data_IF_875798470388
#
_entry.id   IF_875798470388
#
_cell.length_a   1.000
_cell.length_b   1.000
_cell.length_c   1.000
_cell.angle_alpha   90.00
_cell.angle_beta   90.00
_cell.angle_gamma   90.00
#
_symmetry.space_group_name_H-M   'P 1'
#
loop_
_entity.id
_entity.type
_entity.pdbx_description
1 polymer ?
#
# COMPACT_ATOMS: atom_id res chain seq x y z
N UNK A 1 0.20 -62.82 -3.11
CA UNK A 1 1.00 -62.16 -2.77
C UNK A 1 1.84 -61.23 -3.93
N UNK A 2 1.54 -60.39 -4.59
CA UNK A 2 2.48 -59.55 -5.55
C UNK A 2 1.15 -58.38 -5.82
N UNK A 3 1.35 -56.86 -5.62
CA UNK A 3 0.36 -55.56 -5.65
C UNK A 3 0.38 -54.81 -5.35
N UNK A 4 1.35 -54.16 -4.96
CA UNK A 4 2.19 -53.04 -4.52
C UNK A 4 3.16 -52.37 -5.02
N UNK A 5 4.13 -53.23 -5.80
CA UNK A 5 5.00 -52.34 -6.22
C UNK A 5 4.84 -51.27 -7.23
N UNK A 6 3.85 -51.77 -8.31
CA UNK A 6 3.36 -50.87 -9.08
C UNK A 6 2.83 -49.27 -8.45
N UNK A 7 2.07 -49.35 -7.86
CA UNK A 7 1.20 -47.88 -7.55
C UNK A 7 2.50 -47.08 -6.87
N UNK A 8 3.31 -47.67 -5.90
CA UNK A 8 4.17 -47.15 -5.06
C UNK A 8 4.77 -46.46 -6.34
N UNK A 9 5.75 -47.04 -7.28
CA UNK A 9 6.13 -46.20 -8.46
C UNK A 9 5.35 -45.56 -8.85
N UNK A 10 4.03 -44.70 -9.07
CA UNK A 10 3.07 -44.70 -10.10
C UNK A 10 2.90 -43.11 -8.85
N UNK A 11 3.17 -43.58 -7.89
CA UNK A 11 2.91 -42.40 -6.79
C UNK A 11 4.03 -41.52 -6.52
N UNK A 12 5.19 -42.52 -6.55
CA UNK A 12 6.71 -41.57 -6.89
C UNK A 12 6.84 -40.74 -8.17
N UNK A 13 6.24 -41.05 -9.49
CA UNK A 13 6.52 -40.66 -10.24
C UNK A 13 5.63 -39.49 -10.87
N UNK A 14 4.49 -39.61 -9.82
CA UNK A 14 3.37 -38.49 -9.98
C UNK A 14 4.03 -37.65 -9.04
N UNK A 15 4.54 -37.93 -8.15
CA UNK A 15 5.20 -36.52 -6.51
C UNK A 15 6.57 -36.02 -7.62
N UNK A 16 7.32 -36.81 -8.15
CA UNK A 16 8.48 -36.31 -8.77
C UNK A 16 7.77 -35.32 -10.02
N UNK A 17 6.82 -35.57 -11.29
CA UNK A 17 6.43 -34.76 -11.94
C UNK A 17 5.58 -33.43 -11.32
N UNK A 18 4.91 -33.87 -10.10
CA UNK A 18 4.39 -32.94 -9.26
C UNK A 18 5.38 -31.59 -8.73
N UNK A 19 6.52 -31.97 -8.63
CA UNK A 19 7.65 -31.61 -8.42
C UNK A 19 8.59 -30.96 -8.95
N UNK A 20 8.58 -31.40 -10.18
CA UNK A 20 9.04 -30.71 -11.17
C UNK A 20 8.21 -29.75 -11.87
N UNK A 21 7.21 -29.53 -11.77
CA UNK A 21 6.16 -28.71 -12.35
C UNK A 21 5.94 -27.59 -11.29
N UNK A 22 6.04 -27.41 -10.02
CA UNK A 22 6.24 -26.50 -8.92
C UNK A 22 7.49 -26.12 -9.10
N UNK A 23 8.43 -26.68 -9.59
CA UNK A 23 9.84 -26.07 -9.88
C UNK A 23 9.84 -25.11 -11.24
N UNK A 24 9.08 -25.51 -12.10
CA UNK A 24 9.45 -24.85 -13.24
C UNK A 24 8.22 -23.73 -13.46
N UNK A 25 7.42 -23.36 -12.55
CA UNK A 25 6.51 -22.47 -11.95
C UNK A 25 6.61 -21.33 -11.02
N UNK A 26 8.18 -21.60 -10.31
CA UNK A 26 8.73 -20.03 -10.05
C UNK A 26 8.61 -19.14 -10.52
N UNK A 27 7.15 -18.60 -10.89
CA UNK A 27 7.24 -16.76 -11.42
C UNK A 27 7.96 -16.03 -10.94
N UNK A 28 8.62 -15.22 -11.53
CA UNK A 28 9.31 -13.99 -10.93
C UNK A 28 8.27 -13.06 -9.80
N UNK A 29 9.33 -13.00 -8.34
CA UNK A 29 8.22 -12.33 -7.41
C UNK A 29 7.75 -10.85 -7.59
N UNK A 30 6.67 -10.76 -8.11
CA UNK A 30 5.74 -9.77 -8.48
C UNK A 30 6.26 -8.68 -6.97
N UNK A 31 6.04 -9.31 -5.93
CA UNK A 31 6.25 -8.24 -5.36
C UNK A 31 7.28 -7.00 -5.03
N UNK A 32 8.21 -7.64 -5.68
CA UNK A 32 9.82 -6.87 -5.79
C UNK A 32 9.66 -5.69 -6.86
N UNK A 33 9.76 -4.36 -6.34
CA UNK A 33 9.50 -3.71 -7.24
C UNK A 33 10.67 -3.58 -8.12
N UNK A 34 11.33 -3.21 -9.09
CA UNK A 34 12.73 -2.75 -9.36
C UNK A 34 12.85 -1.84 -10.16
N UNK A 35 13.48 -0.70 -10.08
CA UNK A 35 13.71 0.27 -10.71
C UNK A 35 14.89 0.19 -11.85
N UNK A 36 13.94 0.33 -13.22
CA UNK A 36 14.68 0.65 -14.17
C UNK A 36 16.22 1.75 -14.17
N UNK A 37 17.03 1.45 -14.28
CA UNK A 37 18.18 2.61 -14.39
C UNK A 37 18.84 2.46 -15.98
N UNK A 38 18.82 3.21 -17.02
CA UNK A 38 19.03 3.72 -18.51
C UNK A 38 20.58 3.88 -18.39
N UNK A 39 21.35 2.81 -19.34
CA UNK A 39 22.61 3.41 -19.03
C UNK A 39 22.86 3.47 -20.70
N UNK A 40 23.92 4.85 -21.05
CA UNK A 40 24.50 4.88 -22.30
C UNK A 40 25.52 3.71 -23.01
N UNK A 41 25.46 2.88 -24.03
CA UNK A 41 25.94 2.07 -24.54
C UNK A 41 27.79 2.42 -24.57
N UNK A 42 27.99 3.67 -24.55
CA UNK A 42 29.87 4.38 -23.83
C UNK A 42 29.97 3.83 -22.54
N UNK A 43 28.80 4.14 -21.87
CA UNK A 43 28.71 3.39 -20.08
C UNK A 43 29.23 2.15 -19.86
N UNK A 44 28.85 0.95 -20.50
CA UNK A 44 28.90 -0.35 -20.96
C UNK A 44 30.57 -0.45 -20.34
N UNK A 45 30.96 -1.82 -19.56
CA UNK A 45 32.53 -2.03 -18.98
C UNK A 45 32.00 -3.58 -20.75
N UNK A 46 33.62 -2.93 -21.23
CA UNK A 46 33.89 -3.93 -22.44
C UNK A 46 33.64 -4.90 -22.42
N UNK A 47 34.10 -5.85 -20.79
CA UNK A 47 33.99 -6.91 -20.87
C UNK A 47 32.24 -7.62 -21.03
N UNK A 48 31.41 -6.80 -21.23
CA UNK A 48 30.22 -6.96 -21.68
C UNK A 48 29.12 -7.07 -23.09
N UNK A 49 30.26 -6.71 -23.61
CA UNK A 49 30.50 -6.43 -25.09
C UNK A 49 30.29 -7.80 -25.75
N UNK A 50 31.08 -8.72 -25.02
CA UNK A 50 31.30 -9.93 -25.44
C UNK A 50 31.10 -11.08 -25.16
N UNK A 51 29.87 -10.78 -24.04
CA UNK A 51 29.02 -11.91 -24.02
C UNK A 51 27.94 -12.53 -24.77
N UNK A 52 27.74 -13.72 -24.86
CA UNK A 52 27.38 -14.41 -25.70
C UNK A 52 25.81 -14.93 -24.98
N UNK A 53 24.76 -14.98 -25.68
CA UNK A 53 23.00 -14.96 -25.04
C UNK A 53 23.17 -16.23 -24.70
N UNK A 54 23.63 -16.91 -23.41
CA UNK A 54 23.45 -17.88 -22.81
C UNK A 54 22.80 -17.92 -22.13
N UNK A 55 21.16 -19.43 -22.65
CA UNK A 55 19.79 -19.28 -22.05
C UNK A 55 20.49 -19.91 -20.35
N UNK A 56 21.26 -20.72 -20.13
CA UNK A 56 21.69 -20.71 -18.70
C UNK A 56 22.46 -20.54 -17.81
N UNK A 57 23.45 -19.37 -18.01
CA UNK A 57 24.49 -18.61 -17.43
C UNK A 57 23.74 -18.43 -15.82
N UNK A 58 24.36 -18.97 -14.67
CA UNK A 58 24.13 -18.08 -13.61
C UNK A 58 24.57 -16.88 -13.63
N UNK A 59 24.59 -15.77 -14.63
CA UNK A 59 24.87 -14.33 -14.54
C UNK A 59 23.76 -13.25 -14.45
N UNK A 60 24.06 -12.67 -13.89
CA UNK A 60 23.17 -11.36 -13.64
C UNK A 60 22.89 -10.40 -14.60
N UNK A 61 23.04 -10.90 -15.68
CA UNK A 61 22.82 -9.99 -16.99
C UNK A 61 22.14 -11.08 -18.14
N UNK A 62 21.29 -10.11 -18.36
CA UNK A 62 19.84 -10.62 -19.72
C UNK A 62 19.54 -10.25 -20.87
N UNK A 63 19.61 -10.77 -22.03
CA UNK A 63 19.59 -9.70 -23.36
C UNK A 63 17.89 -9.29 -23.70
N UNK A 64 17.37 -8.69 -23.70
CA UNK A 64 16.12 -8.44 -24.16
C UNK A 64 15.91 -7.60 -25.39
N UNK A 65 15.12 -8.05 -25.72
CA UNK A 65 14.49 -7.07 -27.30
C UNK A 65 13.31 -6.34 -27.11
N UNK A 66 12.82 -5.43 -27.00
CA UNK A 66 11.85 -4.73 -27.11
C UNK A 66 10.35 -5.27 -28.45
N UNK A 67 9.70 -4.03 -28.42
CA UNK A 67 8.61 -4.60 -29.97
C UNK A 67 9.64 -4.16 -31.38
N UNK A 68 10.16 -3.23 -31.18
CA UNK A 68 10.76 -2.66 -32.14
C UNK A 68 12.33 -3.27 -32.44
N UNK A 69 12.50 -4.44 -32.05
CA UNK A 69 14.25 -5.20 -32.26
C UNK A 69 14.79 -4.31 -31.70
N UNK A 70 14.70 -3.37 -31.07
CA UNK A 70 16.14 -2.37 -29.92
C UNK A 70 16.76 -3.80 -29.27
N UNK A 71 17.96 -3.77 -28.92
CA UNK A 71 18.77 -5.00 -28.00
C UNK A 71 19.14 -4.46 -26.87
N UNK A 72 18.61 -4.63 -25.76
CA UNK A 72 18.96 -4.32 -24.47
C UNK A 72 20.24 -5.68 -23.84
N UNK A 73 20.66 -5.19 -22.44
CA UNK A 73 21.42 -6.03 -21.55
C UNK A 73 21.30 -5.55 -20.55
N UNK A 74 20.73 -6.22 -19.78
CA UNK A 74 20.20 -5.91 -18.39
C UNK A 74 20.95 -6.76 -17.45
N UNK A 75 21.39 -5.67 -16.46
CA UNK A 75 22.14 -6.46 -15.14
C UNK A 75 20.80 -6.57 -14.28
N UNK A 76 20.18 -7.82 -14.11
CA UNK A 76 19.29 -8.23 -12.69
C UNK A 76 20.26 -8.29 -11.61
N UNK A 77 19.66 -7.47 -10.79
CA UNK A 77 20.48 -7.18 -9.28
C UNK A 77 20.03 -8.68 -8.92
N UNK A 78 21.11 -9.35 -7.87
CA UNK A 78 20.89 -10.72 -7.15
C UNK A 78 19.73 -10.35 -6.12
N UNK A 79 18.29 -10.64 -6.29
CA UNK A 79 18.08 -10.50 -5.15
C UNK A 79 17.66 -11.77 -3.97
N UNK A 80 18.26 -12.78 -3.76
CA UNK A 80 18.59 -13.99 -3.40
C UNK A 80 19.25 -13.48 -1.56
N UNK A 81 19.85 -12.64 -1.60
CA UNK A 81 20.76 -12.05 -0.65
C UNK A 81 20.35 -10.67 -0.13
N UNK A 82 19.09 -9.91 -0.80
CA UNK A 82 18.66 -8.75 -0.28
C UNK A 82 17.40 -10.00 1.39
N UNK A 83 19.04 -9.84 2.62
CA UNK A 83 17.75 -10.42 3.92
C UNK A 83 17.17 -9.49 3.77
N UNK A 84 15.45 -8.92 4.16
CA UNK A 84 14.71 -8.28 5.18
C UNK A 84 15.65 -7.20 5.61
N UNK A 85 16.34 -5.98 5.21
CA UNK A 85 17.22 -5.40 6.02
C UNK A 85 16.37 -4.84 6.82
N UNK A 86 16.25 -5.76 8.02
CA UNK A 86 15.33 -5.19 9.47
C UNK A 86 15.99 -3.72 9.83
N UNK A 87 15.52 -2.90 9.14
CA UNK A 87 15.59 -1.39 9.55
C UNK A 87 15.59 -1.15 11.33
N UNK A 88 16.63 -1.37 11.70
CA UNK A 88 17.16 -1.27 13.07
C UNK A 88 16.68 -0.14 13.74
N UNK A 89 16.61 1.34 13.17
CA UNK A 89 16.05 2.50 13.12
C UNK A 89 15.61 3.11 12.36
N UNK A 90 14.57 3.94 12.71
CA UNK A 90 14.13 4.88 11.89
C UNK A 90 14.66 5.93 12.26
N UNK A 91 15.06 7.12 11.78
CA UNK A 91 15.10 8.58 12.17
C UNK A 91 14.65 9.74 11.41
N UNK A 92 14.02 9.23 10.20
CA UNK A 92 12.29 10.14 10.10
C UNK A 92 11.42 10.69 10.74
N UNK A 93 11.04 11.91 9.95
CA UNK A 93 9.43 12.25 10.30
C UNK A 93 8.62 11.38 10.85
N UNK A 94 8.13 11.43 11.93
CA UNK A 94 7.05 10.64 12.48
C UNK A 94 5.82 10.72 11.63
N UNK A 95 4.71 9.94 11.60
CA UNK A 95 3.83 9.74 10.41
C UNK A 95 2.89 11.49 11.10
N UNK A 96 2.96 11.42 11.95
CA UNK A 96 1.80 12.95 12.71
C UNK A 96 3.11 14.38 12.28
N UNK A 97 3.68 13.60 12.10
CA UNK A 97 4.80 14.86 11.76
C UNK A 97 4.79 15.26 9.95
N UNK A 98 4.70 14.00 9.55
CA UNK A 98 3.69 14.32 8.00
C UNK A 98 2.91 15.02 7.30
N UNK A 99 1.78 14.55 7.98
CA UNK A 99 0.35 14.88 8.00
C UNK A 99 -0.05 16.57 8.62
N UNK A 100 1.06 16.82 9.48
CA UNK A 100 0.76 18.14 10.43
C UNK A 100 0.78 19.28 9.23
N UNK A 101 1.24 18.88 7.78
CA UNK A 101 1.01 20.34 6.74
C UNK A 101 -0.49 20.26 6.36
N UNK A 102 -1.11 19.67 6.22
CA UNK A 102 -2.35 19.29 6.39
C UNK A 102 -3.34 19.85 7.03
N UNK A 103 -2.93 19.81 8.66
CA UNK A 103 -3.67 20.59 9.93
C UNK A 103 -3.08 21.68 9.28
N UNK A 104 -2.13 22.72 9.43
CA UNK A 104 -1.97 23.84 9.22
C UNK A 104 -2.03 25.02 8.36
N UNK A 105 -2.34 24.23 6.56
CA UNK A 105 -2.94 25.17 5.67
C UNK A 105 -4.14 24.53 5.66
N UNK A 106 -4.79 24.15 7.20
CA UNK A 106 -6.68 24.00 7.34
C UNK A 106 -7.00 22.78 6.07
N UNK A 107 -6.59 22.22 5.10
CA UNK A 107 -6.82 21.41 4.18
C UNK A 107 -8.14 20.64 4.35
N UNK A 108 -9.12 20.48 3.52
CA UNK A 108 -10.44 19.64 4.16
C UNK A 108 -10.05 18.46 3.10
N UNK A 109 -10.93 17.31 2.75
CA UNK A 109 -10.97 16.27 1.75
C UNK A 109 -12.31 15.78 1.74
N UNK A 110 -13.02 15.64 0.73
CA UNK A 110 -14.33 15.62 0.44
C UNK A 110 -14.72 14.08 -0.18
N UNK A 111 -15.54 12.94 0.41
CA UNK A 111 -15.96 11.90 0.03
C UNK A 111 -17.33 11.84 -0.63
N UNK A 112 -17.66 11.80 -1.68
CA UNK A 112 -19.33 11.69 -1.93
C UNK A 112 -19.83 10.06 -1.78
N UNK A 113 -20.62 10.05 -1.06
CA UNK A 113 -21.48 8.69 -1.25
C UNK A 113 -22.59 9.07 -1.57
N UNK A 114 -23.00 7.96 -2.21
CA UNK A 114 -24.54 8.22 -3.27
C UNK A 114 -25.74 9.25 -2.59
N UNK A 115 -25.78 9.23 -1.16
CA UNK A 115 -26.60 10.18 -0.35
C UNK A 115 -26.07 11.01 0.53
N UNK A 116 -25.31 10.95 1.07
CA UNK A 116 -24.10 11.13 2.08
C UNK A 116 -22.71 12.49 1.78
N UNK A 117 -22.21 13.69 1.63
CA UNK A 117 -21.23 14.11 1.19
C UNK A 117 -20.48 14.03 2.76
N UNK A 118 -18.78 13.64 2.45
CA UNK A 118 -18.14 13.51 3.98
C UNK A 118 -17.12 14.72 3.63
N UNK A 119 -17.14 15.49 4.42
CA UNK A 119 -15.86 16.34 4.58
C UNK A 119 -15.04 16.26 5.51
N UNK A 120 -14.17 15.87 5.99
CA UNK A 120 -12.96 15.61 6.62
C UNK A 120 -12.02 17.35 6.66
N UNK A 121 -11.89 18.09 7.48
CA UNK A 121 -11.02 18.92 7.64
C UNK A 121 -9.94 18.38 8.42
N UNK A 122 -8.91 18.28 8.00
CA UNK A 122 -7.59 17.83 8.75
C UNK A 122 -7.20 18.45 10.03
N UNK A 123 -7.15 17.88 11.00
CA UNK A 123 -6.67 18.28 12.29
C UNK A 123 -7.95 19.03 12.80
N UNK A 124 -8.97 19.01 12.72
CA UNK A 124 -10.34 19.94 12.86
C UNK A 124 -11.58 19.28 13.18
N UNK A 125 -12.32 18.37 12.14
CA UNK A 125 -13.18 17.90 12.50
C UNK A 125 -13.62 16.65 11.39
N UNK A 126 -14.60 15.62 11.18
CA UNK A 126 -15.13 15.25 10.50
C UNK A 126 -16.69 15.63 10.14
N UNK A 127 -17.35 16.17 9.27
CA UNK A 127 -18.35 16.33 8.61
C UNK A 127 -19.17 15.75 8.40
N UNK A 128 -20.59 14.90 7.94
CA UNK A 128 -20.99 14.33 6.99
C UNK A 128 -22.68 15.27 7.09
N UNK A 129 -23.06 15.41 5.96
CA UNK A 129 -24.10 16.32 5.45
C UNK A 129 -24.94 15.79 3.94
N UNK A 130 -25.79 16.05 4.15
CA UNK A 130 -26.28 16.16 2.79
C UNK A 130 -27.28 17.37 2.12
N UNK A 131 -27.81 18.07 1.06
CA UNK A 131 -27.84 18.99 0.98
C UNK A 131 -29.12 18.65 -0.29
N UNK A 132 -30.65 18.65 0.85
CA UNK A 132 -32.02 18.45 -0.05
C UNK A 132 -31.90 19.65 -1.16
N UNK A 133 -31.81 19.66 -2.62
CA UNK A 133 -31.71 20.46 -3.51
C UNK A 133 -33.38 21.02 -4.06
N UNK A 134 -34.08 20.19 -3.34
CA UNK A 134 -35.40 20.44 -3.57
C UNK A 134 -36.36 21.87 -3.01
N UNK A 135 -36.05 22.54 -2.45
CA UNK A 135 -36.39 23.86 -1.56
C UNK A 135 -35.40 24.79 -1.43
N UNK A 136 -35.64 26.23 -1.96
CA UNK A 136 -34.82 27.48 -1.64
C UNK A 136 -34.91 27.48 -0.13
N UNK A 137 -35.73 26.70 0.76
CA UNK A 137 -35.13 26.43 2.18
C UNK A 137 -34.70 25.47 2.90
N UNK A 138 -34.27 24.21 2.06
CA UNK A 138 -34.77 23.44 2.81
C UNK A 138 -33.11 23.22 3.65
N UNK A 139 -33.10 22.91 5.31
CA UNK A 139 -32.13 23.34 5.67
C UNK A 139 -30.90 22.06 5.18
N UNK A 140 -29.80 22.28 4.98
CA UNK A 140 -28.59 20.76 5.04
C UNK A 140 -28.57 20.21 6.43
N UNK A 141 -28.93 18.92 6.21
CA UNK A 141 -28.61 18.18 7.49
C UNK A 141 -27.02 17.80 7.37
N UNK A 142 -26.66 18.10 8.60
CA UNK A 142 -25.45 17.74 9.18
C UNK A 142 -25.17 17.45 9.86
N UNK A 143 -24.20 16.52 10.39
CA UNK A 143 -23.72 15.66 11.67
C UNK A 143 -22.05 15.57 11.74
N UNK A 144 -21.79 15.72 12.78
CA UNK A 144 -20.23 15.98 13.14
C UNK A 144 -19.96 14.61 13.39
N UNK A 145 -18.93 13.50 12.86
CA UNK A 145 -19.14 12.16 13.22
C UNK A 145 -17.58 12.30 13.95
N UNK A 146 -17.18 13.62 14.18
CA UNK A 146 -15.94 13.26 15.55
C UNK A 146 -15.33 14.73 15.46
N UNK A 147 -14.78 15.39 16.17
CA UNK A 147 -13.25 16.17 16.63
C UNK A 147 -12.40 15.79 16.59
N UNK A 148 -11.06 16.63 16.04
CA UNK A 148 -9.70 15.73 16.63
C UNK A 148 -9.63 16.95 17.73
N UNK A 149 -8.81 16.32 18.87
CA UNK A 149 -7.89 16.34 20.00
C UNK A 149 -6.74 16.34 20.27
N UNK A 150 -6.11 17.43 19.91
CA UNK A 150 -4.41 16.94 19.98
C UNK A 150 -3.75 16.24 20.94
N UNK A 151 -4.11 16.62 22.44
CA UNK A 151 -4.00 16.00 23.55
C UNK A 151 -4.04 14.45 23.58
N UNK A 152 -5.06 14.09 23.01
CA UNK A 152 -5.83 12.70 22.98
C UNK A 152 -4.74 12.15 21.86
N UNK A 153 -4.84 12.44 20.67
CA UNK A 153 -4.11 12.02 19.55
C UNK A 153 -2.76 11.60 19.85
N UNK A 154 -1.58 12.85 20.66
CA UNK A 154 -0.36 12.78 21.41
C UNK A 154 -0.28 11.09 22.37
N UNK A 155 -1.29 11.11 23.02
CA UNK A 155 -2.07 9.99 23.66
C UNK A 155 -1.94 8.74 23.57
N UNK A 156 -2.43 8.82 21.80
CA UNK A 156 -2.86 7.60 21.30
C UNK A 156 -1.22 7.61 20.44
N UNK A 157 -0.65 8.22 20.02
CA UNK A 157 0.51 8.28 19.61
C UNK A 157 1.87 7.29 20.36
N UNK A 158 1.40 7.76 21.75
CA UNK A 158 3.13 6.81 22.25
C UNK A 158 2.99 5.43 21.88
N UNK A 159 1.77 4.60 21.21
CA UNK A 159 2.32 3.24 21.18
C UNK A 159 2.53 2.96 19.91
N UNK A 160 2.70 4.07 19.06
CA UNK A 160 2.79 4.08 17.55
C UNK A 160 3.94 3.07 17.04
N UNK A 161 4.46 2.12 16.64
CA UNK A 161 5.33 1.25 16.56
C UNK A 161 5.77 1.37 14.79
N UNK A 162 6.88 2.82 14.85
CA UNK A 162 7.40 3.57 13.45
C UNK A 162 8.00 2.19 12.38
N UNK A 163 8.63 1.20 13.16
CA UNK A 163 9.34 -0.23 12.05
C UNK A 163 8.33 -1.26 11.92
N UNK A 164 7.03 -0.74 12.74
CA UNK A 164 6.47 -2.29 12.43
C UNK A 164 4.60 -1.24 12.52
N UNK A 165 4.50 -0.55 11.45
CA UNK A 165 2.95 0.29 11.85
C UNK A 165 2.04 -0.65 11.57
N UNK A 166 0.90 -0.38 12.02
CA UNK A 166 -0.31 -1.44 11.22
C UNK A 166 -0.28 -1.43 9.72
N UNK A 167 -1.23 -2.77 9.16
CA UNK A 167 -1.33 -2.58 7.45
C UNK A 167 -2.87 -2.61 7.49
N UNK A 168 -3.11 -2.51 6.99
CA UNK A 168 -4.66 -2.69 6.25
C UNK A 168 -4.70 -3.23 4.53
N UNK A 169 -5.79 -3.49 4.09
CA UNK A 169 -5.81 -3.50 2.47
C UNK A 169 -5.87 -2.26 2.01
N UNK A 170 -5.80 -2.01 1.23
CA UNK A 170 -6.26 -0.83 0.36
C UNK A 170 -6.28 -0.87 -1.26
N UNK A 171 -7.48 -0.93 -2.00
CA UNK A 171 -7.25 -1.45 -3.65
C UNK A 171 -6.03 -2.42 -4.04
N UNK A 172 -6.64 -3.74 -2.74
CA UNK A 172 -6.22 -5.06 -2.72
C UNK A 172 -4.38 -5.04 -2.40
N UNK A 173 -4.40 -4.36 -2.24
CA UNK A 173 -2.77 -4.12 -1.68
C UNK A 173 -2.74 -3.85 0.02
N UNK A 174 -2.18 -4.74 0.68
CA UNK A 174 -1.65 -4.47 2.29
C UNK A 174 -0.59 -3.06 2.36
N UNK A 175 -1.25 -2.42 2.88
CA UNK A 175 -0.57 -0.51 2.93
C UNK A 175 -0.56 -0.62 4.75
N UNK A 176 0.99 -0.04 4.63
CA UNK A 176 0.96 0.31 6.11
C UNK A 176 0.08 1.88 6.51
N UNK A 177 -0.75 2.02 7.73
CA UNK A 177 -1.33 3.54 7.95
C UNK A 177 -1.06 4.08 9.36
N UNK A 178 -1.23 5.31 9.03
CA UNK A 178 -1.35 5.89 10.53
C UNK A 178 -2.61 6.26 10.83
N UNK A 179 -3.14 5.69 12.03
CA UNK A 179 -4.53 6.19 12.40
C UNK A 179 -4.93 7.64 13.61
N UNK A 180 -5.53 7.96 12.81
CA UNK A 180 -5.93 9.48 13.88
C UNK A 180 -7.22 9.40 14.45
N UNK A 181 -8.11 9.23 15.51
CA UNK A 181 -9.22 9.64 15.84
C UNK A 181 -9.75 10.76 16.35
N UNK A 182 -10.78 10.54 15.76
CA UNK A 182 -11.92 12.27 16.05
C UNK A 182 -12.88 11.53 16.70
N UNK A 183 -13.15 12.21 17.96
CA UNK A 183 -14.34 11.84 18.97
C UNK A 183 -15.23 13.02 19.30
N UNK A 184 -16.17 12.69 20.10
CA UNK A 184 -17.28 13.60 20.52
C UNK A 184 -18.31 14.41 19.48
N UNK A 185 -18.52 13.78 18.39
CA UNK A 185 -18.98 14.43 17.65
C UNK A 185 -20.62 14.24 18.00
N UNK A 186 -21.63 14.77 16.75
CA UNK A 186 -23.16 14.78 17.09
C UNK A 186 -23.66 13.61 17.72
N UNK A 187 -24.02 13.76 18.72
CA UNK A 187 -24.87 12.88 19.87
C UNK A 187 -25.93 12.01 18.49
N UNK A 188 -25.74 10.37 18.71
CA UNK A 188 -26.55 9.61 18.17
C UNK A 188 -27.97 9.59 19.04
N UNK A 189 -28.95 10.09 17.92
CA UNK A 189 -30.51 9.31 18.29
C UNK A 189 -30.66 8.43 19.03
N UNK A 190 -29.99 7.26 18.32
CA UNK A 190 -30.29 6.04 18.77
C UNK A 190 -29.56 5.36 20.06
N UNK A 191 -28.77 5.85 20.14
CA UNK A 191 -27.71 5.19 20.98
C UNK A 191 -27.26 6.43 22.12
N UNK A 192 -27.59 7.33 22.16
CA UNK A 192 -27.23 8.45 22.58
C UNK A 192 -26.07 8.87 23.20
N UNK A 193 -25.01 7.86 22.77
CA UNK A 193 -23.45 8.47 22.75
C UNK A 193 -22.81 9.63 21.38
N UNK A 194 -21.53 10.23 21.76
CA UNK A 194 -21.23 10.89 20.89
C UNK A 194 -20.73 10.48 19.78
N UNK A 195 -21.16 10.74 18.66
CA UNK A 195 -20.08 10.00 17.67
C UNK A 195 -18.65 10.14 17.03
N UNK A 196 -18.03 9.04 17.17
CA UNK A 196 -16.57 8.96 16.89
C UNK A 196 -16.48 8.27 15.79
N UNK A 197 -15.30 8.73 15.49
CA UNK A 197 -14.36 8.08 13.74
C UNK A 197 -12.84 8.09 13.95
N UNK A 198 -12.19 6.78 13.55
CA UNK A 198 -10.80 7.14 13.15
C UNK A 198 -10.50 6.84 11.71
N UNK A 199 -9.88 7.99 11.35
CA UNK A 199 -9.25 8.06 9.95
C UNK A 199 -7.81 7.72 9.61
N UNK A 200 -7.71 6.85 8.56
CA UNK A 200 -6.28 6.04 8.36
C UNK A 200 -5.53 6.97 7.17
N UNK A 201 -4.29 7.32 7.69
CA UNK A 201 -3.60 7.91 6.34
C UNK A 201 -2.60 7.01 5.98
N UNK A 202 -2.76 6.86 4.79
CA UNK A 202 -1.69 5.87 3.89
C UNK A 202 -1.23 6.18 2.97
N UNK A 203 0.15 5.90 3.07
CA UNK A 203 1.30 6.44 1.42
C UNK A 203 0.92 6.02 0.32
N UNK A 204 0.59 6.60 -1.03
CA UNK A 204 0.70 6.06 -2.45
C UNK A 204 1.58 6.72 -2.96
N UNK A 205 2.29 5.62 -3.92
CA UNK A 205 3.12 6.43 -4.39
C UNK A 205 2.05 7.02 -6.40
N UNK A 206 1.30 7.71 -6.59
CA UNK A 206 1.16 7.89 -8.13
C UNK A 206 2.01 8.46 -8.99
N UNK A 207 2.06 8.48 -9.77
CA UNK A 207 3.54 8.91 -10.63
C UNK A 207 3.52 10.90 -11.15
N UNK A 208 2.72 11.30 -10.02
CA UNK A 208 2.56 12.59 -9.76
C UNK A 208 2.53 13.34 -8.57
N UNK A 209 3.86 13.84 -7.90
CA UNK A 209 3.66 14.56 -6.53
C UNK A 209 2.16 15.44 -6.56
N UNK A 210 0.95 14.50 -6.28
CA UNK A 210 0.18 14.79 -5.36
C UNK A 210 0.48 14.30 -4.38
N UNK A 211 0.15 14.56 -3.20
CA UNK A 211 -0.03 13.73 -2.30
C UNK A 211 -1.04 13.17 -1.78
N UNK A 212 -1.67 12.39 -2.56
CA UNK A 212 -3.33 11.86 -3.05
C UNK A 212 -3.04 10.98 -1.67
N UNK A 213 -3.17 11.34 -0.50
CA UNK A 213 -3.78 10.25 0.93
C UNK A 213 -4.69 9.86 -0.06
N UNK A 214 -5.75 8.78 -0.33
CA UNK A 214 -6.03 8.01 -0.92
C UNK A 214 -7.15 7.41 0.57
N UNK A 215 -8.31 7.48 0.67
CA UNK A 215 -9.08 6.01 1.77
C UNK A 215 -9.10 6.42 3.02
N UNK A 216 -9.75 7.24 3.40
CA UNK A 216 -10.71 6.77 4.68
C UNK A 216 -11.52 5.54 4.37
N UNK A 217 -11.17 4.43 5.15
CA UNK A 217 -12.27 3.77 5.56
C UNK A 217 -12.94 4.55 6.67
N UNK A 218 -13.82 5.70 7.17
CA UNK A 218 -14.48 5.54 8.35
C UNK A 218 -14.86 4.02 8.60
N UNK A 219 -14.36 3.92 9.59
CA UNK A 219 -14.96 2.37 10.40
C UNK A 219 -16.09 3.51 11.34
N UNK A 220 -17.62 4.03 10.90
CA UNK A 220 -18.63 4.31 12.19
C UNK A 220 -18.41 3.41 12.96
N UNK A 221 -18.12 3.92 14.40
CA UNK A 221 -18.57 2.82 15.46
C UNK A 221 -20.02 3.43 15.94
N UNK A 222 -21.42 2.96 15.51
CA UNK A 222 -22.39 3.07 15.84
C UNK A 222 -22.65 2.69 17.53
#
# INVERSE_FOLDING_TARGET
>A
MFGGGNELLSIILSMFLIGIVDALLKGMDDSVMFRIDWRLESAMPENLHSLKPDAFSSQPFVFISSGNDEKYLCAVPDVSSQSKRKIESYSGPSPGELIRPLYEERLCSYWLDLYWTYELCHGRYVLQYHDEKESLRSPRIEFYLGNFRPEQTKMDDKGFDQLNPPTRKVDDVDSPYYRVNYRQGTVCDLTGKPRTTSVSYVCRLVSVLKLVLYTFAFRLVF
#
